data_IF_557581213464
#
_entry.id   IF_557581213464
#
_cell.length_a   1.000
_cell.length_b   1.000
_cell.length_c   1.000
_cell.angle_alpha   90.00
_cell.angle_beta   90.00
_cell.angle_gamma   90.00
#
_symmetry.space_group_name_H-M   'P 1'
#
loop_
_entity.id
_entity.type
_entity.pdbx_description
1 polymer ?
#
# COMPACT_ATOMS: atom_id res chain seq x y z
N UNK A 1 -12.86 13.13 12.51
CA UNK A 1 -11.02 12.33 12.82
C UNK A 1 -10.45 13.69 12.23
N UNK A 2 -9.32 13.68 13.44
CA UNK A 2 -8.47 14.24 13.51
C UNK A 2 -6.98 13.56 12.86
N UNK A 3 -6.78 14.04 11.08
CA UNK A 3 -5.67 13.69 10.56
C UNK A 3 -4.73 14.37 10.59
N UNK A 4 -3.71 13.78 10.93
CA UNK A 4 -2.55 14.17 11.12
C UNK A 4 -1.82 14.25 9.89
N UNK A 5 -1.72 15.73 9.34
CA UNK A 5 -1.02 16.29 8.48
C UNK A 5 0.80 16.08 8.05
N UNK A 6 1.33 15.46 7.59
CA UNK A 6 2.98 15.42 7.65
C UNK A 6 3.64 16.86 7.03
N UNK A 7 3.96 17.33 8.44
CA UNK A 7 5.20 18.71 7.20
C UNK A 7 6.22 18.07 6.76
N UNK A 8 6.54 18.23 5.48
CA UNK A 8 7.17 18.43 4.57
C UNK A 8 8.64 18.54 5.07
N UNK A 9 8.99 19.69 5.98
CA UNK A 9 10.06 20.18 6.53
C UNK A 9 10.45 19.75 7.92
N UNK A 10 9.60 18.48 8.00
CA UNK A 10 9.70 17.74 9.16
C UNK A 10 11.37 16.97 9.24
N UNK A 11 11.52 16.56 9.99
CA UNK A 11 12.46 15.31 9.64
C UNK A 11 12.10 13.56 9.56
N UNK A 12 10.92 13.85 10.40
CA UNK A 12 10.08 12.96 10.58
C UNK A 12 9.49 12.47 9.09
N UNK A 13 9.51 13.02 7.81
CA UNK A 13 9.40 13.07 6.90
C UNK A 13 9.90 13.14 5.87
N UNK A 14 11.65 13.42 5.91
CA UNK A 14 12.54 13.45 4.87
C UNK A 14 12.72 12.04 4.66
N UNK A 15 13.91 11.87 3.53
CA UNK A 15 14.43 10.39 3.49
C UNK A 15 15.44 10.50 4.12
N UNK A 16 15.01 8.62 4.42
CA UNK A 16 15.54 8.05 5.93
C UNK A 16 17.45 8.22 5.41
N UNK A 17 17.87 8.90 7.01
CA UNK A 17 19.25 8.68 6.59
C UNK A 17 20.04 7.87 7.86
N UNK A 18 19.02 6.92 8.58
CA UNK A 18 19.32 6.19 9.12
C UNK A 18 18.09 5.24 9.06
N UNK A 19 18.17 4.04 10.30
CA UNK A 19 17.17 2.76 10.04
C UNK A 19 15.74 3.49 10.54
N UNK A 20 15.67 5.10 10.76
CA UNK A 20 14.40 5.09 10.75
C UNK A 20 14.14 6.38 11.18
N UNK A 21 13.59 7.47 10.84
CA UNK A 21 13.07 8.66 10.96
C UNK A 21 12.54 9.16 12.11
N UNK A 22 12.70 10.34 12.83
CA UNK A 22 12.55 10.51 14.03
C UNK A 22 10.96 10.20 14.26
N UNK A 23 10.39 9.84 15.06
CA UNK A 23 8.67 9.83 15.46
C UNK A 23 8.08 10.95 15.20
N UNK A 24 7.23 10.99 14.44
CA UNK A 24 5.36 12.32 14.52
C UNK A 24 4.10 11.41 15.04
N UNK A 25 3.61 12.02 15.35
CA UNK A 25 2.26 11.69 16.10
C UNK A 25 2.00 12.49 16.72
N UNK A 26 0.44 12.27 17.67
CA UNK A 26 -0.28 13.15 18.73
C UNK A 26 0.17 12.62 19.80
N UNK A 27 0.91 13.83 20.42
CA UNK A 27 1.38 13.50 21.86
C UNK A 27 0.54 13.40 23.24
N UNK A 28 -0.63 13.96 22.96
CA UNK A 28 -2.25 13.35 23.93
C UNK A 28 -3.49 12.88 23.08
N UNK A 29 -2.99 11.92 22.31
CA UNK A 29 -3.97 10.89 21.71
C UNK A 29 -5.12 10.50 21.94
N UNK A 30 -5.26 9.72 23.15
CA UNK A 30 -5.92 9.38 24.03
C UNK A 30 -5.94 9.65 25.87
N UNK A 31 -6.76 10.09 25.99
CA UNK A 31 -7.05 10.35 27.70
C UNK A 31 -6.74 8.78 28.62
N UNK A 32 -5.63 9.18 29.93
CA UNK A 32 -5.11 8.00 30.40
C UNK A 32 -6.06 7.35 31.49
N UNK A 33 -7.28 8.71 32.06
CA UNK A 33 -8.10 8.13 32.55
C UNK A 33 -9.25 7.41 32.20
N UNK A 34 -9.36 7.32 31.36
CA UNK A 34 -9.86 6.34 29.82
C UNK A 34 -9.20 5.03 30.43
N UNK A 35 -8.45 4.68 29.49
CA UNK A 35 -7.54 3.11 29.60
C UNK A 35 -7.83 3.01 30.97
N UNK A 36 -7.35 3.58 32.08
CA UNK A 36 -7.07 2.90 33.15
C UNK A 36 -8.53 2.93 33.96
N UNK A 37 -9.65 3.17 33.59
CA UNK A 37 -11.10 2.90 33.92
C UNK A 37 -11.63 1.68 34.18
N UNK A 38 -12.36 0.98 35.22
CA UNK A 38 -12.34 -0.55 35.30
C UNK A 38 -13.43 -0.77 34.63
N UNK A 39 -13.22 -1.79 33.31
CA UNK A 39 -13.91 -2.24 32.61
C UNK A 39 -13.92 -1.13 31.27
N UNK A 40 -13.31 -0.30 30.69
CA UNK A 40 -13.39 0.48 29.72
C UNK A 40 -12.97 -0.84 28.36
N UNK A 41 -13.47 -0.18 27.41
CA UNK A 41 -14.03 -1.48 25.86
C UNK A 41 -12.48 -1.03 25.28
N UNK A 42 -11.41 -0.73 26.01
CA UNK A 42 -10.18 -0.28 24.76
C UNK A 42 -9.12 -1.13 24.97
N UNK A 43 -9.01 -1.27 26.59
CA UNK A 43 -7.79 -2.69 27.08
C UNK A 43 -8.88 -3.86 26.98
N UNK A 44 -8.99 -5.30 27.26
CA UNK A 44 -9.38 -6.99 27.53
C UNK A 44 -8.17 -7.42 27.66
N UNK A 45 -7.87 -8.52 28.60
CA UNK A 45 -6.96 -8.94 28.81
C UNK A 45 -5.66 -8.63 28.79
N UNK A 46 -5.10 -7.46 29.07
CA UNK A 46 -4.14 -6.93 29.65
C UNK A 46 -3.92 -6.04 28.29
N UNK A 47 -4.43 -5.95 26.59
CA UNK A 47 -4.21 -5.96 25.92
C UNK A 47 -5.22 -5.41 24.47
N UNK A 48 -4.37 -4.26 24.26
CA UNK A 48 -5.16 -3.10 23.53
C UNK A 48 -4.48 -2.73 21.91
N UNK A 49 -5.80 -2.89 20.92
CA UNK A 49 -5.34 -2.93 19.30
C UNK A 49 -5.02 -1.07 19.05
N UNK A 50 -4.43 -1.51 18.41
CA UNK A 50 -3.78 0.24 17.60
C UNK A 50 -3.62 0.06 15.92
N UNK A 51 -4.65 0.68 14.99
CA UNK A 51 -4.61 0.61 14.02
C UNK A 51 -4.20 1.49 13.09
N UNK A 52 -3.39 1.47 12.33
CA UNK A 52 -2.92 2.59 11.55
C UNK A 52 -3.04 3.03 9.84
N UNK A 53 -3.54 4.20 9.48
CA UNK A 53 -3.86 3.48 8.21
C UNK A 53 -2.88 4.69 7.52
N UNK A 54 -2.69 4.82 6.55
CA UNK A 54 -1.48 5.96 5.37
C UNK A 54 -2.37 5.47 4.34
N UNK A 55 -2.80 7.03 4.03
CA UNK A 55 -3.68 7.67 2.73
C UNK A 55 -2.74 7.59 1.61
N UNK A 56 -3.45 6.77 0.45
CA UNK A 56 -2.76 6.40 -1.00
C UNK A 56 -3.23 6.89 -2.08
N UNK A 57 -3.81 7.98 -1.82
CA UNK A 57 -5.12 8.28 -2.52
C UNK A 57 -4.79 9.35 -3.95
N UNK A 58 -3.22 10.02 -3.59
CA UNK A 58 -2.41 10.27 -4.25
C UNK A 58 -1.43 9.84 -4.93
N UNK A 59 -1.48 8.82 -4.82
CA UNK A 59 -0.56 7.78 -5.13
C UNK A 59 -0.81 7.49 -6.58
N UNK A 60 -0.45 7.10 -7.51
CA UNK A 60 -0.48 6.55 -9.28
C UNK A 60 -1.04 4.58 -8.34
N UNK A 61 -1.73 3.92 -8.79
CA UNK A 61 -2.02 2.91 -8.19
C UNK A 61 -1.18 2.02 -8.96
N UNK A 62 -0.39 2.53 -9.72
CA UNK A 62 0.74 1.25 -10.04
C UNK A 62 1.87 1.35 -9.36
N UNK A 63 2.05 2.27 -8.51
CA UNK A 63 3.14 2.29 -7.23
C UNK A 63 2.69 2.06 -6.08
N UNK A 64 1.31 1.87 -5.60
CA UNK A 64 0.48 0.80 -4.47
C UNK A 64 0.83 -0.32 -4.42
N UNK A 65 1.00 -0.96 -5.69
CA UNK A 65 1.65 -2.62 -5.50
C UNK A 65 2.89 -2.95 -5.17
N UNK A 66 3.96 -1.68 -5.74
CA UNK A 66 5.36 -2.00 -5.23
C UNK A 66 5.40 -1.60 -4.22
N UNK A 67 4.61 -0.80 -3.59
CA UNK A 67 4.95 0.02 -1.90
C UNK A 67 4.42 -0.92 -0.71
N UNK A 68 3.11 -1.58 -1.33
CA UNK A 68 3.06 -2.24 -0.21
C UNK A 68 2.78 -3.83 0.11
N UNK A 69 3.54 -4.14 -1.09
CA UNK A 69 4.48 -5.73 -1.21
C UNK A 69 5.85 -5.74 -0.58
N UNK A 70 6.41 -4.88 -0.59
CA UNK A 70 7.88 -4.80 0.04
C UNK A 70 7.68 -4.90 1.80
N UNK A 71 7.86 -5.69 2.45
CA UNK A 71 8.37 -6.00 3.84
C UNK A 71 9.40 -5.32 4.16
N UNK A 72 9.87 -4.10 4.46
CA UNK A 72 10.66 -3.26 4.98
C UNK A 72 11.44 -3.63 5.52
N UNK A 73 11.74 -4.98 6.16
CA UNK A 73 12.72 -5.51 7.17
C UNK A 73 13.28 -6.74 6.58
N UNK A 74 13.45 -6.76 4.77
CA UNK A 74 13.59 -7.70 4.38
C UNK A 74 15.38 -6.49 4.00
N UNK A 75 16.51 -7.51 3.38
CA UNK A 75 17.31 -6.75 2.82
C UNK A 75 17.06 -6.26 1.90
N UNK A 76 18.18 -5.37 1.07
CA UNK A 76 17.59 -4.62 0.08
C UNK A 76 17.82 -5.01 -1.29
N UNK A 77 18.73 -6.28 -1.60
CA UNK A 77 18.98 -6.98 -2.98
C UNK A 77 17.93 -7.51 -2.55
N UNK A 78 17.21 -8.34 -1.65
CA UNK A 78 15.78 -9.46 -1.72
C UNK A 78 14.86 -8.20 -2.03
N UNK A 79 14.92 -6.89 -1.52
CA UNK A 79 13.41 -6.28 -2.10
C UNK A 79 13.54 -5.96 -3.94
N UNK A 80 15.00 -5.36 -4.25
CA UNK A 80 14.78 -4.86 -5.31
C UNK A 80 14.75 -6.27 -6.30
N UNK A 81 14.97 -7.37 -6.05
CA UNK A 81 14.55 -8.44 -6.91
C UNK A 81 12.82 -8.32 -6.53
N UNK A 82 13.15 -8.68 -5.79
CA UNK A 82 11.00 -8.67 -5.78
C UNK A 82 10.36 -7.51 -6.60
N UNK A 83 10.93 -6.79 -6.32
CA UNK A 83 10.35 -5.31 -7.21
C UNK A 83 10.70 -6.22 -9.03
N UNK A 84 11.80 -6.69 -9.38
CA UNK A 84 12.18 -6.87 -10.80
C UNK A 84 10.92 -7.97 -11.16
N UNK A 85 10.89 -8.68 -10.52
CA UNK A 85 10.00 -9.92 -10.74
C UNK A 85 8.52 -9.55 -10.58
N UNK A 86 8.16 -8.85 -9.97
CA UNK A 86 6.72 -8.15 -10.22
C UNK A 86 6.45 -7.75 -11.51
N UNK A 87 7.47 -6.92 -11.44
CA UNK A 87 7.57 -5.85 -12.67
C UNK A 87 7.43 -6.67 -13.91
N UNK A 88 7.86 -7.72 -14.23
CA UNK A 88 8.54 -8.62 -15.04
C UNK A 88 6.73 -9.45 -15.48
N UNK A 89 6.02 -9.51 -13.94
CA UNK A 89 5.11 -10.49 -14.15
C UNK A 89 3.91 -9.52 -14.37
N UNK A 90 3.84 -8.38 -14.28
CA UNK A 90 2.83 -7.81 -14.89
C UNK A 90 2.71 -7.38 -16.12
N UNK A 91 4.04 -7.26 -16.76
CA UNK A 91 4.06 -6.90 -18.13
C UNK A 91 3.61 -8.19 -18.84
N UNK A 92 4.12 -9.38 -18.07
CA UNK A 92 3.31 -10.33 -18.85
C UNK A 92 2.11 -10.62 -18.58
N UNK A 93 1.42 -10.32 -17.96
CA UNK A 93 -0.05 -10.35 -17.77
C UNK A 93 -0.54 -9.32 -18.62
N UNK A 94 -0.34 -7.61 -18.84
CA UNK A 94 -0.48 -6.84 -19.66
C UNK A 94 -0.37 -7.63 -21.13
N UNK A 95 0.53 -8.15 -21.68
CA UNK A 95 0.68 -8.51 -22.66
C UNK A 95 -0.50 -10.06 -22.79
N UNK A 96 -0.60 -10.74 -22.40
CA UNK A 96 -1.21 -12.11 -22.23
C UNK A 96 -2.80 -11.52 -22.27
N UNK A 97 -2.84 -9.93 -21.52
CA UNK A 97 -4.31 -9.48 -21.72
C UNK A 97 -4.64 -8.77 -23.12
N UNK A 98 -3.64 -8.65 -23.66
CA UNK A 98 -3.80 -7.55 -25.11
C UNK A 98 -4.12 -8.94 -25.96
N UNK A 99 -3.53 -9.90 -25.86
CA UNK A 99 -3.50 -11.40 -26.73
C UNK A 99 -4.84 -11.76 -26.96
N UNK A 100 -5.56 -11.83 -25.65
CA UNK A 100 -6.69 -12.41 -24.95
C UNK A 100 -7.78 -11.27 -26.23
N UNK A 101 -7.33 -9.98 -25.93
CA UNK A 101 -8.46 -8.79 -26.21
C UNK A 101 -7.86 -8.86 -27.87
N UNK A 102 -7.23 -9.59 -28.48
CA UNK A 102 -7.14 -9.09 -29.79
C UNK A 102 -7.51 -10.70 -30.50
N UNK A 103 -7.66 -11.28 -29.88
CA UNK A 103 -8.57 -12.92 -30.70
C UNK A 103 -9.73 -12.25 -30.49
N UNK A 104 -10.47 -12.07 -29.08
CA UNK A 104 -11.54 -11.66 -29.36
C UNK A 104 -11.99 -10.68 -30.54
N UNK A 105 -11.20 -9.87 -30.51
CA UNK A 105 -11.69 -8.91 -31.80
C UNK A 105 -11.76 -9.89 -33.23
N UNK A 106 -10.87 -10.37 -33.73
CA UNK A 106 -10.35 -11.35 -35.14
C UNK A 106 -11.71 -12.53 -34.73
N UNK A 107 -11.96 -12.96 -33.77
CA UNK A 107 -13.83 -13.87 -33.68
C UNK A 107 -14.80 -13.18 -34.07
N UNK A 108 -14.81 -11.68 -33.44
CA UNK A 108 -15.95 -10.63 -33.62
C UNK A 108 -15.84 -10.58 -35.35
N UNK A 109 -14.62 -9.94 -35.34
CA UNK A 109 -14.86 -9.52 -37.30
C UNK A 109 -15.38 -11.02 -38.31
N UNK A 110 -14.86 -11.91 -38.02
CA UNK A 110 -15.16 -13.05 -38.86
C UNK A 110 -16.79 -13.26 -38.49
N UNK A 111 -17.23 -13.27 -37.15
CA UNK A 111 -18.23 -13.49 -37.30
C UNK A 111 -19.29 -12.26 -37.76
N UNK A 112 -18.93 -11.35 -38.36
CA UNK A 112 -19.36 -10.56 -38.79
C UNK A 112 -19.34 -10.84 -40.28
N UNK A 113 -18.24 -11.27 -41.32
CA UNK A 113 -17.92 -11.68 -42.12
C UNK A 113 -18.48 -12.49 -42.75
N UNK A 114 -19.09 -13.72 -42.04
CA UNK A 114 -19.71 -14.46 -42.03
C UNK A 114 -21.40 -14.95 -42.41
N UNK A 115 -21.37 -13.44 -41.79
CA UNK A 115 -23.03 -13.06 -41.54
C UNK A 115 -23.41 -11.96 -43.00
N UNK A 116 -22.56 -11.60 -43.56
CA UNK A 116 -22.72 -10.64 -45.30
C UNK A 116 -22.57 -11.89 -46.29
#
# INVERSE_FOLDING_TARGET
IDSFRPDIKSNSFQRPRSEMNIASGIPKFFPLAMIQQEGNPYVRDDTMFIKIMVGFGDMPKTLLSHALSLNPGLPMHIQQNKIKDEHKKRLLNKRKASEAWNRVLCIQKEKHFKAT
#
